data_IF_299065523757
#
_entry.id   IF_299065523757
#
_cell.length_a   1.000
_cell.length_b   1.000
_cell.length_c   1.000
_cell.angle_alpha   90.00
_cell.angle_beta   90.00
_cell.angle_gamma   90.00
#
_symmetry.space_group_name_H-M   'P 1'
#
loop_
_entity.id
_entity.type
_entity.pdbx_description
1 polymer ?
#
# COMPACT_ATOMS: atom_id res chain seq x y z
N UNK A 1 -12.79 -8.01 8.35
CA UNK A 1 -12.62 -6.65 8.80
C UNK A 1 -13.65 -7.17 10.93
N UNK A 2 -13.08 -6.06 11.54
CA UNK A 2 -14.03 -5.79 12.99
C UNK A 2 -15.50 -5.76 12.36
N UNK A 3 -15.84 -5.22 11.57
CA UNK A 3 -17.67 -4.90 11.53
C UNK A 3 -17.40 -7.02 10.52
N UNK A 4 -16.91 -7.79 10.55
CA UNK A 4 -17.12 -8.96 10.09
C UNK A 4 -16.87 -9.07 8.47
N UNK A 5 -16.57 -8.22 7.95
CA UNK A 5 -16.62 -7.85 6.25
C UNK A 5 -14.99 -8.45 5.77
N UNK A 6 -14.75 -8.80 4.31
CA UNK A 6 -13.87 -9.68 3.96
C UNK A 6 -13.51 -8.57 2.77
N UNK A 7 -11.93 -8.12 2.62
CA UNK A 7 -11.34 -7.54 1.73
C UNK A 7 -10.28 -8.49 0.60
N UNK A 8 -10.41 -8.41 -0.34
CA UNK A 8 -9.37 -9.19 -1.50
C UNK A 8 -8.53 -8.54 -1.71
N UNK A 9 -7.16 -8.56 -1.04
CA UNK A 9 -5.98 -7.43 -2.39
C UNK A 9 -5.32 -8.62 -3.04
N UNK A 10 -4.93 -7.56 -4.34
CA UNK A 10 -3.93 -8.18 -5.26
C UNK A 10 -3.50 -7.10 -4.99
N UNK A 11 -1.72 -7.91 -5.72
CA UNK A 11 -0.35 -7.12 -5.69
C UNK A 11 -0.19 -6.65 -7.10
N UNK A 12 0.26 -5.22 -7.16
CA UNK A 12 0.80 -4.78 -8.15
C UNK A 12 2.02 -4.04 -8.13
N UNK A 13 2.94 -4.18 -9.12
CA UNK A 13 3.91 -3.24 -9.63
C UNK A 13 3.38 -1.78 -8.87
N UNK A 14 4.18 -0.70 -8.18
CA UNK A 14 3.29 0.73 -8.46
C UNK A 14 3.16 1.19 -9.35
N UNK A 15 3.74 1.43 -10.56
CA UNK A 15 3.88 1.66 -11.49
C UNK A 15 2.08 0.86 -12.40
N UNK A 16 1.65 -0.45 -12.38
CA UNK A 16 0.78 -0.67 -12.62
C UNK A 16 -0.43 -0.54 -12.23
N UNK A 17 -0.72 0.07 -11.05
CA UNK A 17 -1.54 0.05 -10.28
C UNK A 17 -3.10 1.09 -11.27
N UNK A 18 -4.11 0.91 -10.78
CA UNK A 18 -5.15 1.20 -11.86
C UNK A 18 -4.97 3.17 -11.66
N UNK A 19 -4.66 3.45 -11.36
CA UNK A 19 -4.52 5.15 -10.61
C UNK A 19 -3.29 5.69 -11.85
N UNK A 20 -2.83 5.03 -12.14
CA UNK A 20 -1.65 5.28 -13.52
C UNK A 20 -2.33 4.82 -14.65
N UNK A 21 -3.27 4.29 -14.67
CA UNK A 21 -3.81 3.98 -16.72
C UNK A 21 -4.47 5.66 -16.99
N UNK A 22 -5.09 6.32 -16.00
CA UNK A 22 -5.13 7.49 -16.74
C UNK A 22 -4.06 8.22 -17.17
N UNK A 23 -3.20 7.94 -17.17
CA UNK A 23 -2.09 9.26 -17.42
C UNK A 23 -1.50 8.58 -18.84
N UNK A 24 -0.77 9.01 -19.96
CA UNK A 24 -0.34 8.85 -21.14
C UNK A 24 1.24 9.47 -20.74
N UNK A 25 2.16 7.91 -20.10
CA UNK A 25 3.34 8.83 -19.81
C UNK A 25 4.18 7.64 -20.73
N UNK A 26 5.07 8.01 -20.84
CA UNK A 26 6.57 7.21 -21.27
C UNK A 26 6.76 5.80 -20.37
N UNK A 27 6.85 5.02 -21.44
CA UNK A 27 7.60 3.67 -20.33
C UNK A 27 8.75 4.14 -19.20
N UNK A 28 9.82 4.84 -20.01
CA UNK A 28 10.74 5.77 -19.57
C UNK A 28 10.35 6.36 -17.93
N UNK A 29 9.53 7.26 -17.83
CA UNK A 29 8.85 8.00 -16.93
C UNK A 29 8.17 7.08 -16.19
N UNK A 30 7.24 5.82 -16.11
CA UNK A 30 7.14 4.64 -15.26
C UNK A 30 8.07 4.25 -14.98
N UNK A 31 8.96 3.64 -15.27
CA UNK A 31 10.55 2.93 -14.84
C UNK A 31 11.05 3.77 -13.78
N UNK A 32 11.28 4.84 -14.23
CA UNK A 32 12.48 5.61 -12.87
C UNK A 32 11.12 5.92 -12.04
N UNK A 33 9.44 6.31 -11.60
CA UNK A 33 8.70 6.08 -10.85
C UNK A 33 8.95 4.89 -9.95
N UNK A 34 8.72 3.37 -10.75
CA UNK A 34 8.48 2.59 -10.22
C UNK A 34 10.31 2.38 -9.40
N UNK A 35 11.80 2.41 -10.07
CA UNK A 35 12.70 2.08 -9.49
C UNK A 35 12.93 3.53 -7.91
N UNK A 36 11.88 4.09 -7.92
CA UNK A 36 12.06 4.96 -6.95
C UNK A 36 10.96 5.05 -5.91
N UNK A 37 10.02 4.09 -6.21
CA UNK A 37 9.79 3.28 -5.05
C UNK A 37 10.40 2.37 -4.77
N UNK A 38 10.60 1.45 -5.48
CA UNK A 38 11.96 0.34 -5.05
C UNK A 38 12.68 0.69 -3.85
N UNK A 39 13.47 1.58 -3.94
CA UNK A 39 14.30 2.80 -3.36
C UNK A 39 13.57 2.73 -1.72
N UNK A 40 12.46 3.21 -1.85
CA UNK A 40 11.40 3.85 -0.89
C UNK A 40 11.44 2.31 0.35
N UNK A 41 11.18 1.17 -0.89
CA UNK A 41 10.64 0.24 0.42
C UNK A 41 11.78 -0.23 0.64
N UNK A 42 13.02 -0.58 0.35
CA UNK A 42 14.08 -1.25 0.74
C UNK A 42 14.65 0.26 1.87
N UNK A 43 14.81 1.01 1.84
CA UNK A 43 15.46 2.16 2.51
C UNK A 43 14.44 2.48 3.85
N UNK A 44 13.34 2.54 3.61
CA UNK A 44 12.15 2.92 4.59
C UNK A 44 11.57 1.87 5.49
N UNK A 45 11.96 1.72 6.20
CA UNK A 45 10.88 0.60 7.66
C UNK A 45 10.11 0.91 8.12
N UNK A 46 9.44 0.31 8.21
CA UNK A 46 7.84 0.39 9.23
C UNK A 46 7.66 1.37 10.46
N UNK A 47 9.33 0.83 11.20
CA UNK A 47 8.94 1.15 12.65
C UNK A 47 10.35 2.24 13.19
N UNK A 48 10.04 2.84 11.40
CA UNK A 48 11.32 4.00 11.46
C UNK A 48 10.24 5.40 12.17
N UNK A 49 10.58 6.43 13.02
CA UNK A 49 10.48 7.80 13.35
C UNK A 49 10.39 8.53 12.16
N UNK A 50 9.35 9.04 11.67
CA UNK A 50 9.66 10.01 10.31
C UNK A 50 8.61 11.23 10.54
N UNK A 51 8.03 11.64 11.59
CA UNK A 51 7.66 12.76 12.29
C UNK A 51 7.95 13.12 13.65
N UNK A 52 8.07 13.88 14.02
CA UNK A 52 7.86 14.20 15.50
C UNK A 52 7.00 14.16 16.16
N UNK A 53 7.03 13.61 17.30
CA UNK A 53 6.12 13.04 18.39
C UNK A 53 4.79 14.07 18.21
N UNK A 54 3.59 14.02 18.74
CA UNK A 54 2.69 14.58 18.95
C UNK A 54 2.46 15.48 19.40
N UNK A 55 2.15 16.94 19.23
CA UNK A 55 2.45 18.06 20.46
C UNK A 55 0.88 18.12 21.22
N UNK A 56 0.18 17.54 20.73
CA UNK A 56 -1.59 17.04 21.50
C UNK A 56 -2.25 16.62 20.66
N UNK A 57 -3.33 15.65 21.36
CA UNK A 57 -4.54 14.94 20.97
C UNK A 57 -4.06 13.21 21.20
N UNK A 58 -4.53 12.71 20.59
CA UNK A 58 -3.84 10.88 20.79
C UNK A 58 -4.51 10.45 19.32
N UNK A 59 -3.82 9.94 18.87
CA UNK A 59 -3.58 8.85 17.31
C UNK A 59 -5.19 8.17 17.29
N UNK A 60 -5.74 7.93 15.88
CA UNK A 60 -6.73 7.64 15.57
C UNK A 60 -6.21 5.92 15.06
N UNK A 61 -6.51 5.09 15.40
CA UNK A 61 -6.03 3.33 15.53
C UNK A 61 -6.67 3.05 13.98
N UNK A 62 -5.91 2.49 13.15
CA UNK A 62 -6.85 1.34 12.00
C UNK A 62 -6.96 0.11 12.62
N UNK A 63 -8.17 -0.66 11.61
CA UNK A 63 -7.97 -1.80 12.23
C UNK A 63 -6.86 -2.95 11.51
N UNK A 64 -6.12 -3.62 12.68
CA UNK A 64 -5.24 -4.29 12.32
C UNK A 64 -5.00 -5.11 10.95
N UNK A 65 -6.15 -5.50 10.69
CA UNK A 65 -6.41 -6.43 9.36
C UNK A 65 -6.31 -5.70 8.48
N UNK A 66 -6.29 -4.65 8.55
CA UNK A 66 -6.16 -4.06 7.28
C UNK A 66 -4.62 -3.76 6.84
N UNK A 67 -3.36 -4.25 7.44
CA UNK A 67 -2.24 -3.80 7.76
C UNK A 67 -1.82 -5.14 7.29
N UNK A 68 -1.36 -5.15 5.96
CA UNK A 68 -1.35 -6.44 4.94
C UNK A 68 0.19 -6.89 4.78
N UNK A 69 0.77 -7.95 4.70
CA UNK A 69 1.80 -8.24 4.88
C UNK A 69 2.18 -8.89 3.14
N UNK A 70 3.30 -8.30 2.63
CA UNK A 70 3.69 -8.73 0.89
C UNK A 70 3.73 -9.88 0.61
N UNK A 71 2.98 -10.37 -0.22
CA UNK A 71 3.70 -11.97 -0.58
C UNK A 71 5.04 -12.26 -1.10
N UNK A 72 5.81 -13.68 -0.85
CA UNK A 72 6.92 -13.45 -1.14
C UNK A 72 7.25 -12.90 -2.58
N UNK A 73 8.61 -12.07 -2.61
CA UNK A 73 8.23 -11.65 -4.16
C UNK A 73 7.87 -10.56 -4.67
N UNK A 74 7.10 -10.08 -3.35
CA UNK A 74 6.40 -8.75 -3.90
C UNK A 74 6.52 -7.94 -2.45
N UNK A 75 7.69 -7.63 -1.73
CA UNK A 75 8.58 -6.86 -0.60
C UNK A 75 8.22 -5.70 -1.24
N UNK A 76 9.12 -5.89 -2.69
CA UNK A 76 9.86 -3.86 -3.17
C UNK A 76 9.34 -3.71 -4.30
N UNK A 77 8.76 -2.52 -3.96
CA UNK A 77 8.18 -1.58 -5.41
C UNK A 77 6.94 -2.40 -5.67
N UNK A 78 6.37 -3.36 -4.85
CA UNK A 78 4.55 -3.53 -4.93
C UNK A 78 3.63 -2.70 -3.86
N UNK A 79 2.60 -2.86 -4.02
CA UNK A 79 1.32 -2.72 -3.16
C UNK A 79 0.21 -3.61 -3.18
N UNK A 80 -0.69 -3.68 -2.25
CA UNK A 80 -1.99 -3.90 -2.33
C UNK A 80 -3.22 -3.04 -3.07
N UNK A 81 -3.90 -3.46 -4.08
CA UNK A 81 -4.54 -3.07 -4.52
C UNK A 81 -5.78 -3.60 -3.89
N UNK A 82 -6.81 -2.95 -3.04
CA UNK A 82 -8.54 -3.61 -3.10
C UNK A 82 -8.75 -3.70 -4.51
N UNK A 83 -9.42 -4.82 -4.60
CA UNK A 83 -10.07 -5.37 -5.56
C UNK A 83 -11.68 -5.98 -5.30
N UNK A 84 -11.91 -6.18 -4.11
CA UNK A 84 -13.33 -6.81 -3.79
C UNK A 84 -13.60 -6.43 -2.05
N UNK A 85 -14.42 -6.14 -2.10
CA UNK A 85 -15.06 -5.82 -0.26
C UNK A 85 -16.49 -6.73 -0.58
N UNK A 86 -16.63 -7.63 0.44
CA UNK A 86 -17.72 -8.24 1.29
C UNK A 86 -18.40 -8.17 1.90
N UNK A 87 -19.74 -7.91 2.42
CA UNK A 87 -20.15 -8.06 3.69
C UNK A 87 -19.92 -9.34 4.60
N UNK A 88 -20.04 -9.11 5.61
CA UNK A 88 -20.30 -10.88 6.44
C UNK A 88 -21.47 -11.20 6.57
N UNK A 89 -21.58 -12.64 6.16
CA UNK A 89 -22.10 -13.53 6.13
C UNK A 89 -22.65 -13.56 7.09
N UNK A 90 -24.34 -13.13 7.00
CA UNK A 90 -25.18 -13.17 8.15
C UNK A 90 -25.54 -14.62 8.19
#
# INVERSE_FOLDING_TARGET
LADGSTVTYSWYRFIDQPSFQQYNWSEEKKEKLQSFVEKIHASWPIDRDYMAPLSSGKLAAFDPALLVTPPKGMEVGYVPIVTRQEDAIQ
#
